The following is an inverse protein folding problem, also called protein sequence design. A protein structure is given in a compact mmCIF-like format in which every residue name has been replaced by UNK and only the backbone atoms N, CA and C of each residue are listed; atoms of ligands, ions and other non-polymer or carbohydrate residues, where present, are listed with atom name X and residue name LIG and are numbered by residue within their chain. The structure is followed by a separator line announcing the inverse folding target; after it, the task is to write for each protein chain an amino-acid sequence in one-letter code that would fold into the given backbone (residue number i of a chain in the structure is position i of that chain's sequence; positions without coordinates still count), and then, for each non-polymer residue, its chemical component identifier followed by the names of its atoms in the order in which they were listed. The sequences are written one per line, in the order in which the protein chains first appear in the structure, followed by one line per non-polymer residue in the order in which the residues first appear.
data_IF_930736304479
#
_entry.id   IF_930736304479
#
_cell.length_a   1.000
_cell.length_b   1.000
_cell.length_c   1.000
_cell.angle_alpha   90.00
_cell.angle_beta   90.00
_cell.angle_gamma   90.00
#
_symmetry.space_group_name_H-M   'P 1'
#
loop_
_entity.id
_entity.type
_entity.pdbx_description
1 polymer ?
#
# COMPACT_ATOMS: atom_id res chain seq x y z
N UNK A 1 -4.70 18.88 -17.79
CA UNK A 1 -3.74 17.91 -17.35
C UNK A 1 -4.40 16.64 -17.89
N UNK A 2 -3.74 16.35 -19.66
CA UNK A 2 -4.14 15.47 -20.07
C UNK A 2 -3.81 13.74 -19.28
N UNK A 3 -4.95 13.37 -18.99
CA UNK A 3 -4.79 11.94 -18.59
C UNK A 3 -4.14 11.19 -19.28
N UNK A 4 -2.81 10.31 -19.42
CA UNK A 4 -2.64 9.20 -20.23
C UNK A 4 -3.75 8.28 -20.31
N UNK A 5 -4.45 8.59 -21.38
CA UNK A 5 -5.32 7.20 -21.53
C UNK A 5 -4.09 6.25 -21.67
N UNK A 6 -3.34 5.10 -20.78
CA UNK A 6 -3.00 4.27 -21.50
C UNK A 6 -3.26 3.63 -22.44
N UNK A 7 -2.96 3.36 -23.35
CA UNK A 7 -3.06 1.95 -24.39
C UNK A 7 -2.92 0.85 -24.24
N UNK A 8 -3.38 0.48 -22.90
CA UNK A 8 -3.34 -0.94 -22.16
C UNK A 8 -4.73 -1.41 -22.52
N UNK A 9 -4.30 -2.69 -23.89
CA UNK A 9 -5.64 -3.48 -24.30
C UNK A 9 -6.37 -3.91 -23.18
N UNK A 10 -7.45 -3.97 -23.61
CA UNK A 10 -8.41 -4.32 -22.83
C UNK A 10 -8.58 -5.97 -22.26
N UNK A 11 -8.76 -6.03 -20.40
CA UNK A 11 -8.08 -7.41 -20.11
C UNK A 11 -6.95 -6.69 -19.41
N UNK A 12 -6.00 -5.89 -19.69
CA UNK A 12 -4.43 -5.78 -19.36
C UNK A 12 -5.38 -5.08 -17.73
N UNK A 13 -4.31 -5.76 -16.77
CA UNK A 13 -4.76 -5.33 -14.99
C UNK A 13 -3.61 -5.24 -14.44
N UNK A 14 -3.23 -4.13 -13.52
CA UNK A 14 -2.12 -4.07 -12.58
C UNK A 14 -2.31 -4.94 -11.89
N UNK A 15 -1.55 -6.18 -11.72
CA UNK A 15 -0.84 -7.37 -11.20
C UNK A 15 0.16 -7.49 -10.98
N UNK A 16 1.12 -6.84 -9.62
CA UNK A 16 2.45 -6.39 -9.64
C UNK A 16 2.86 -7.97 -8.98
N UNK A 17 4.25 -7.82 -9.20
CA UNK A 17 4.59 -9.25 -8.04
C UNK A 17 5.11 -8.49 -7.20
N UNK A 18 5.25 -9.79 -5.69
CA UNK A 18 6.25 -9.07 -4.74
C UNK A 18 7.82 -8.76 -4.90
N UNK A 19 8.09 -8.89 -5.81
CA UNK A 19 9.71 -8.32 -6.83
C UNK A 19 9.27 -7.08 -7.66
N UNK A 20 8.33 -6.88 -8.34
CA UNK A 20 7.86 -5.59 -8.90
C UNK A 20 8.01 -4.58 -7.62
N UNK A 21 6.77 -4.88 -6.94
CA UNK A 21 6.06 -3.76 -6.38
C UNK A 21 7.29 -3.37 -5.13
N UNK A 22 8.54 -3.97 -4.93
CA UNK A 22 9.74 -3.45 -4.56
C UNK A 22 10.56 -3.20 -5.22
N UNK A 23 11.02 -3.82 -6.18
CA UNK A 23 12.06 -3.73 -6.91
C UNK A 23 11.89 -2.60 -7.91
N UNK A 24 10.56 -2.26 -8.30
CA UNK A 24 10.41 -0.95 -9.18
C UNK A 24 9.75 0.09 -8.65
N UNK A 25 8.65 -0.30 -8.47
CA UNK A 25 7.44 0.65 -7.69
C UNK A 25 8.13 1.39 -6.61
N UNK A 26 8.19 0.50 -5.25
CA UNK A 26 8.80 1.68 -4.27
C UNK A 26 10.17 2.14 -3.89
N UNK A 27 11.03 1.42 -5.09
CA UNK A 27 12.55 1.77 -5.42
C UNK A 27 12.31 3.11 -5.95
N UNK A 28 11.48 2.95 -7.23
CA UNK A 28 11.54 4.32 -8.05
C UNK A 28 10.90 5.08 -7.07
N UNK A 29 10.21 4.97 -6.22
CA UNK A 29 9.47 6.37 -5.27
C UNK A 29 10.37 7.01 -4.37
N UNK A 30 11.01 6.29 -3.71
CA UNK A 30 11.88 6.47 -3.17
C UNK A 30 13.03 7.01 -3.63
N UNK A 31 13.85 7.01 -4.54
CA UNK A 31 14.62 7.47 -5.52
C UNK A 31 13.65 8.89 -6.32
N UNK A 32 12.82 9.07 -5.80
CA UNK A 32 11.94 10.20 -6.76
C UNK A 32 12.03 10.17 -8.56
N UNK A 33 12.09 9.10 -8.70
CA UNK A 33 12.27 8.54 -9.99
C UNK A 33 10.61 8.37 -10.72
N UNK A 34 10.42 9.25 -11.95
CA UNK A 34 9.26 8.71 -12.70
C UNK A 34 9.07 7.16 -12.67
N UNK A 35 7.40 6.66 -12.47
CA UNK A 35 6.70 5.48 -12.78
C UNK A 35 6.22 5.41 -13.93
N UNK A 36 6.08 4.86 -14.67
CA UNK A 36 5.80 4.93 -16.02
C UNK A 36 4.42 4.82 -15.97
N UNK A 37 3.19 4.45 -15.11
CA UNK A 37 1.82 4.47 -14.81
C UNK A 37 1.67 4.95 -13.31
N UNK A 38 0.52 5.89 -13.51
CA UNK A 38 0.32 6.29 -12.24
C UNK A 38 -1.36 5.74 -11.19
N UNK A 39 -0.57 4.25 -10.95
CA UNK A 39 -1.45 3.46 -10.43
C UNK A 39 -1.17 3.50 -9.37
N UNK A 40 -0.37 3.62 -8.70
CA UNK A 40 -0.36 3.73 -6.62
C UNK A 40 -0.43 4.65 -6.50
N UNK A 41 -1.07 5.66 -5.68
CA UNK A 41 -1.80 6.73 -4.83
C UNK A 41 -0.63 6.61 -3.34
N UNK A 42 -0.41 7.76 -3.24
CA UNK A 42 -0.22 8.22 -2.06
C UNK A 42 -1.42 8.55 -0.73
N UNK A 43 -1.28 7.31 0.08
CA UNK A 43 -2.16 7.60 1.04
C UNK A 43 -1.60 7.64 2.49
N UNK A 44 -1.93 8.03 3.25
CA UNK A 44 -1.97 7.79 5.00
C UNK A 44 -2.75 6.90 5.43
N UNK A 45 -2.18 5.38 5.30
CA UNK A 45 -2.94 4.69 6.14
C UNK A 45 -4.05 4.78 7.17
N UNK A 46 -2.74 5.62 7.97
CA UNK A 46 -3.52 5.32 9.94
C UNK A 46 -4.50 6.74 9.66
N UNK A 47 -5.07 7.61 8.79
CA UNK A 47 -5.97 8.46 8.52
C UNK A 47 -7.42 7.95 7.65
N UNK A 48 -7.23 7.16 7.36
CA UNK A 48 -7.80 6.47 6.57
C UNK A 48 -8.81 4.95 6.87
N UNK A 49 -9.82 4.33 6.42
CA UNK A 49 -10.78 3.22 7.07
C UNK A 49 -10.32 2.41 5.58
N UNK A 50 -10.87 1.44 6.27
CA UNK A 50 -10.03 0.11 5.01
C UNK A 50 -11.29 0.61 3.63
N UNK A 51 -11.98 0.57 4.30
CA UNK A 51 -13.86 0.51 3.02
C UNK A 51 -13.28 2.11 2.48
N UNK A 52 -12.51 3.21 2.92
CA UNK A 52 -12.29 4.15 2.19
C UNK A 52 -11.45 4.62 0.85
N UNK A 53 -11.13 3.45 1.20
CA UNK A 53 -9.39 3.06 0.59
C UNK A 53 -9.97 2.54 -1.05
N UNK A 54 -11.15 1.73 -1.02
CA UNK A 54 -11.53 1.59 -2.43
C UNK A 54 -11.67 2.66 -3.27
N UNK A 55 -12.73 3.73 -2.64
CA UNK A 55 -12.78 4.74 -3.00
C UNK A 55 -11.82 5.55 -3.89
N UNK A 56 -10.70 6.02 -3.06
CA UNK A 56 -9.90 6.58 -3.30
C UNK A 56 -8.80 5.91 -3.93
N UNK A 57 -8.25 4.84 -4.08
CA UNK A 57 -7.37 4.00 -5.06
C UNK A 57 -7.98 3.48 -6.09
N UNK A 58 -9.22 3.59 -6.53
CA UNK A 58 -9.81 2.92 -7.86
C UNK A 58 -9.34 3.41 -9.13
N UNK A 59 -8.95 2.65 -10.44
CA UNK A 59 -8.19 3.05 -11.62
C UNK A 59 -9.17 2.58 -12.50
N UNK A 60 -9.89 3.27 -13.00
CA UNK A 60 -10.95 3.28 -14.45
C UNK A 60 -12.32 2.60 -13.63
N UNK A 61 -12.61 1.80 -14.62
CA UNK A 61 -14.28 1.39 -14.73
C UNK A 61 -13.85 -0.18 -13.93
N UNK A 62 -13.18 -0.88 -14.07
CA UNK A 62 -13.11 -2.32 -13.72
C UNK A 62 -13.00 -2.92 -12.87
N UNK A 63 -13.41 -4.00 -12.86
CA UNK A 63 -13.85 -4.40 -11.23
C UNK A 63 -12.49 -5.10 -10.84
N UNK A 64 -12.15 -4.53 -9.95
CA UNK A 64 -10.71 -4.48 -8.59
C UNK A 64 -11.12 -5.28 -7.93
N UNK A 65 -10.14 -6.16 -7.41
CA UNK A 65 -10.02 -6.89 -5.64
C UNK A 65 -9.08 -6.23 -4.83
N UNK A 66 -8.10 -5.59 -5.78
CA UNK A 66 -6.98 -5.40 -4.90
C UNK A 66 -6.65 -4.07 -5.38
N UNK A 67 -6.17 -2.65 -4.30
CA UNK A 67 -5.74 -1.85 -4.30
C UNK A 67 -4.20 -1.37 -4.02
N UNK A 68 -3.60 -0.78 -4.53
CA UNK A 68 -2.32 -0.26 -4.06
C UNK A 68 -1.50 1.09 -3.79
N UNK A 69 -0.99 1.48 -2.39
CA UNK A 69 -0.54 2.89 -2.69
C UNK A 69 0.58 3.10 -1.36
N UNK A 70 1.23 3.87 -1.80
CA UNK A 70 2.33 4.47 -0.77
C UNK A 70 2.10 4.89 0.22
N UNK A 71 2.47 4.48 1.62
CA UNK A 71 2.00 5.25 2.74
C UNK A 71 3.36 5.25 3.59
N UNK A 72 3.17 6.11 4.33
CA UNK A 72 4.68 6.40 5.32
C UNK A 72 4.59 5.38 6.29
N UNK A 73 5.23 5.18 6.76
CA UNK A 73 5.15 4.03 8.22
C UNK A 73 5.57 5.18 9.34
N UNK A 74 4.31 5.21 10.00
CA UNK A 74 3.96 6.65 10.81
C UNK A 74 4.79 5.66 12.04
N UNK A 75 5.53 6.16 12.84
CA UNK A 75 6.25 5.89 14.15
C UNK A 75 5.62 6.58 15.00
N UNK A 76 5.10 5.32 16.04
CA UNK A 76 3.93 6.17 17.11
C UNK A 76 5.15 6.87 18.17
N UNK A 77 6.22 6.72 18.03
CA UNK A 77 6.86 7.59 18.91
C UNK A 77 8.18 7.96 17.99
N UNK A 78 8.57 9.21 18.10
CA UNK A 78 9.79 9.63 17.13
C UNK A 78 11.41 8.74 17.08
N UNK A 79 11.15 8.15 18.17
CA UNK A 79 12.69 7.07 19.27
C UNK A 79 11.98 5.90 19.04
N UNK A 80 11.05 5.46 18.33
CA UNK A 80 10.55 4.14 18.66
C UNK A 80 10.34 3.18 17.55
N UNK A 81 10.20 2.02 17.38
CA UNK A 81 9.94 1.26 16.23
C UNK A 81 8.58 0.72 16.15
N UNK A 82 7.82 1.20 17.31
CA UNK A 82 6.01 0.87 17.44
C UNK A 82 5.55 1.55 16.20
N UNK A 83 4.29 1.00 15.68
CA UNK A 83 3.85 2.12 14.30
C UNK A 83 2.58 2.03 14.95
N UNK A 84 1.95 3.34 14.88
CA UNK A 84 0.53 4.31 15.38
C UNK A 84 0.07 3.47 14.41
N UNK A 85 -1.05 2.26 14.42
CA UNK A 85 -2.01 1.97 13.75
C UNK A 85 -3.64 1.76 13.94
N UNK A 86 -3.86 2.26 14.95
CA UNK A 86 -5.10 2.79 15.61
C UNK A 86 -5.84 3.64 13.77
N UNK A 87 -7.01 3.63 13.49
CA UNK A 87 -7.91 4.59 12.84
C UNK A 87 -8.82 5.38 14.08
N UNK A 88 -10.12 6.07 13.23
CA UNK A 88 -10.76 6.29 14.25
C UNK A 88 -12.07 5.22 14.77
N UNK A 89 -11.90 4.27 13.69
CA UNK A 89 -13.54 3.05 13.65
C UNK A 89 -12.70 1.74 13.91
N UNK A 90 -11.11 1.58 14.44
CA UNK A 90 -10.61 0.57 14.43
C UNK A 90 -9.10 0.54 14.50
N UNK A 91 -8.22 -0.72 14.54
CA UNK A 91 -6.54 -0.59 14.33
C UNK A 91 -6.23 -1.90 13.53
N UNK A 92 -5.51 -1.75 13.13
CA UNK A 92 -4.48 -2.37 12.18
C UNK A 92 -3.62 -3.50 13.21
N UNK A 93 -4.00 -5.06 13.34
CA UNK A 93 -2.73 -5.62 13.66
C UNK A 93 -2.33 -6.71 12.50
N UNK A 94 -0.92 -6.92 13.14
CA UNK A 94 0.24 -7.79 12.27
C UNK A 94 -0.44 -9.02 12.45
N UNK A 95 -0.75 -9.70 11.19
CA UNK A 95 -0.81 -11.35 11.30
C UNK A 95 0.06 -11.73 10.56
N UNK A 96 0.26 -13.47 10.88
CA UNK A 96 1.46 -14.26 10.50
C UNK A 96 2.59 -13.96 10.56
N UNK A 97 3.92 -14.50 9.79
CA UNK A 97 5.61 -14.20 9.48
C UNK A 97 5.10 -13.65 8.37
N UNK A 98 6.30 -12.29 8.66
CA UNK A 98 6.76 -12.05 7.81
C UNK A 98 7.73 -12.57 6.85
N UNK A 99 7.53 -11.60 5.15
CA UNK A 99 8.05 -13.03 4.46
C UNK A 99 9.35 -12.05 3.36
N UNK A 100 10.20 -12.50 3.85
CA UNK A 100 11.34 -11.75 2.51
C UNK A 100 10.65 -11.86 1.22
N UNK A 101 11.08 -10.39 0.17
CA UNK A 101 10.85 -10.39 -0.96
C UNK A 101 12.23 -10.19 -1.43
N UNK A 102 12.54 -10.96 -2.26
CA UNK A 102 13.80 -11.54 -3.01
C UNK A 102 14.25 -11.10 -4.38
N UNK A 103 14.72 -10.52 -4.76
CA UNK A 103 15.46 -9.65 -6.57
C UNK A 103 16.50 -11.10 -6.81
N UNK A 104 16.60 -11.62 -7.85
CA UNK A 104 17.75 -12.57 -8.04
C UNK A 104 18.62 -13.98 -6.86
N UNK A 105 17.67 -13.87 -5.81
CA UNK A 105 18.20 -14.36 -4.22
C UNK A 105 18.77 -13.40 -3.60
N UNK A 106 18.72 -12.18 -3.54
CA UNK A 106 19.07 -10.78 -2.49
C UNK A 106 17.33 -10.21 -2.25
N UNK A 107 17.45 -10.54 -0.50
CA UNK A 107 16.74 -9.96 -0.25
C UNK A 107 16.74 -7.78 -0.50
N UNK A 108 15.44 -7.49 -1.23
CA UNK A 108 15.02 -6.40 -1.56
C UNK A 108 13.81 -5.69 -0.32
N UNK A 109 13.30 -6.58 0.22
CA UNK A 109 12.28 -6.02 1.27
C UNK A 109 11.21 -7.12 1.89
N UNK A 110 10.73 -6.52 2.81
CA UNK A 110 9.73 -7.66 3.66
C UNK A 110 8.16 -7.27 3.63
N UNK A 111 7.56 -8.44 3.28
CA UNK A 111 5.99 -8.44 3.26
C UNK A 111 5.00 -8.55 4.81
N UNK A 112 4.55 -7.76 5.09
CA UNK A 112 4.17 -7.85 6.70
C UNK A 112 2.61 -7.55 6.11
N UNK A 113 2.04 -8.92 6.66
CA UNK A 113 -0.03 -8.60 6.75
C UNK A 113 -0.45 -8.28 7.99
N UNK A 114 -1.65 -7.34 7.83
CA UNK A 114 -2.31 -6.62 8.81
C UNK A 114 -3.63 -7.23 8.26
N UNK A 115 -4.24 -7.40 9.39
CA UNK A 115 -5.76 -7.54 9.48
C UNK A 115 -6.51 -6.00 10.48
N UNK A 116 -7.51 -5.76 9.74
CA UNK A 116 -8.01 -4.44 10.44
C UNK A 116 -9.00 -5.08 11.36
N UNK A 117 -9.31 -4.35 12.71
CA UNK A 117 -10.52 -4.85 13.33
C UNK A 117 -11.32 -3.50 13.45
N UNK A 118 -12.41 -3.19 13.31
CA UNK A 118 -13.31 -2.66 13.56
C UNK A 118 -13.83 -2.41 15.38
N UNK A 119 -13.75 -1.71 16.00
CA UNK A 119 -13.95 -1.50 17.33
C UNK A 119 -12.73 -1.12 18.04
N UNK A 120 -12.78 -0.87 19.35
CA UNK A 120 -11.42 -0.15 20.01
C UNK A 120 -11.29 0.85 20.58
N UNK A 121 -12.03 1.65 21.14
CA UNK A 121 -12.28 2.89 22.05
C UNK A 121 -12.20 2.13 23.21
N UNK A 122 -10.70 2.60 23.32
CA UNK A 122 -10.62 2.74 24.78
C UNK A 122 -11.55 3.74 25.53
N UNK A 123 -12.23 3.81 26.08
CA UNK A 123 -13.12 4.76 27.02
C UNK A 123 -11.85 4.70 28.22
N UNK A 124 -11.88 5.98 28.42
CA UNK A 124 -11.43 6.65 29.31
C UNK A 124 -11.70 5.74 30.81
#
# INVERSE_FOLDING_TARGET
MSSIQSCVPPGFRFHPTDEELVGYYLRKKFASQKIDLDVIKDLDLYRIEPWDIQEICRIGSEEQKEWYFFSHKDKKYPTGTRTNRATMAGFWKATGRDKAIYEKARVIGMRKTLVFYKGGHLMD
#
